data_IF_871465723526
#
_entry.id   IF_871465723526
#
_cell.length_a   1.000
_cell.length_b   1.000
_cell.length_c   1.000
_cell.angle_alpha   90.00
_cell.angle_beta   90.00
_cell.angle_gamma   90.00
#
_symmetry.space_group_name_H-M   'P 1'
#
loop_
_entity.id
_entity.type
_entity.pdbx_description
1 polymer ?
#
# COMPACT_ATOMS: atom_id res chain seq x y z
N UNK A 1 -33.28 4.83 27.16
CA UNK A 1 -33.20 5.55 26.03
C UNK A 1 -32.06 5.47 25.32
N UNK A 2 -31.71 4.27 24.44
CA UNK A 2 -30.68 4.31 23.82
C UNK A 2 -31.21 4.83 22.48
N UNK A 3 -29.64 5.68 22.21
CA UNK A 3 -29.36 5.99 20.43
C UNK A 3 -27.78 6.47 20.23
N UNK A 4 -26.95 5.66 19.82
CA UNK A 4 -25.66 5.89 19.53
C UNK A 4 -26.29 7.30 18.49
N UNK A 5 -24.71 7.62 17.53
CA UNK A 5 -23.51 7.35 16.76
C UNK A 5 -22.78 8.88 16.61
N UNK A 6 -21.52 8.63 16.22
CA UNK A 6 -20.72 9.03 15.00
C UNK A 6 -19.28 8.09 15.29
N UNK A 7 -19.09 7.00 14.71
CA UNK A 7 -17.89 6.67 14.51
C UNK A 7 -17.87 7.40 12.77
N UNK A 8 -16.39 7.88 13.45
CA UNK A 8 -16.18 8.48 11.75
C UNK A 8 -15.68 7.67 10.69
N UNK A 9 -16.32 7.09 9.64
CA UNK A 9 -15.71 6.68 8.23
C UNK A 9 -14.49 6.90 8.12
N UNK A 10 -13.74 5.85 8.66
CA UNK A 10 -12.56 5.43 7.91
C UNK A 10 -12.35 4.96 6.92
N UNK A 11 -11.83 5.81 5.59
CA UNK A 11 -11.20 5.34 4.58
C UNK A 11 -11.13 4.13 4.14
N UNK A 12 -11.52 3.48 3.71
CA UNK A 12 -11.10 2.17 3.37
C UNK A 12 -9.45 2.22 2.96
N UNK A 13 -8.85 1.14 3.70
CA UNK A 13 -7.34 1.22 2.85
C UNK A 13 -7.77 0.52 1.77
N UNK A 14 -6.62 1.46 1.35
CA UNK A 14 -6.59 0.60 -0.59
C UNK A 14 -6.03 -0.78 -0.61
N UNK A 15 -6.62 -1.82 -1.58
CA UNK A 15 -5.48 -3.27 -1.59
C UNK A 15 -4.47 -2.79 -2.04
N UNK A 16 -4.05 -4.45 -1.73
CA UNK A 16 -2.35 -3.88 -2.51
C UNK A 16 -2.46 -4.19 -3.70
N UNK A 17 -3.45 -4.43 -4.90
CA UNK A 17 -3.05 -4.34 -6.46
C UNK A 17 -3.14 -3.11 -6.23
N UNK A 18 -4.45 -2.08 -5.84
CA UNK A 18 -4.27 -0.95 -6.08
C UNK A 18 -3.16 -0.56 -5.69
N UNK A 19 -2.58 -0.67 -4.64
CA UNK A 19 -1.48 0.29 -4.15
C UNK A 19 -0.06 -0.04 -5.36
N UNK A 20 -0.36 -1.34 -5.59
CA UNK A 20 1.00 -1.68 -6.39
C UNK A 20 0.76 -1.14 -8.01
N UNK A 21 -0.44 -1.02 -8.68
CA UNK A 21 -1.12 -0.47 -10.23
C UNK A 21 -0.66 0.78 -9.85
N UNK A 22 -0.70 1.62 -9.14
CA UNK A 22 -1.00 2.79 -8.65
C UNK A 22 0.85 3.12 -8.71
N UNK A 23 1.75 2.32 -8.14
CA UNK A 23 3.07 2.37 -7.71
C UNK A 23 3.86 2.36 -8.81
N UNK A 24 3.38 1.05 -9.95
CA UNK A 24 3.68 0.70 -11.54
C UNK A 24 3.30 2.19 -12.33
N UNK A 25 2.16 2.37 -12.05
CA UNK A 25 2.15 4.22 -12.83
C UNK A 25 2.95 5.61 -12.43
N UNK A 26 3.48 5.48 -11.33
CA UNK A 26 4.22 6.66 -10.75
C UNK A 26 5.69 6.82 -11.23
N UNK A 27 6.07 5.04 -11.31
CA UNK A 27 8.03 4.88 -12.13
C UNK A 27 7.61 5.21 -13.26
N UNK A 28 6.40 4.88 -14.04
CA UNK A 28 6.41 5.37 -15.44
C UNK A 28 6.28 7.03 -15.80
N UNK A 29 5.82 7.26 -15.08
CA UNK A 29 5.72 8.88 -15.01
C UNK A 29 7.46 9.55 -14.65
N UNK A 30 7.63 8.68 -13.75
CA UNK A 30 8.60 9.47 -13.51
C UNK A 30 10.04 8.89 -14.33
N UNK A 31 10.26 7.89 -14.91
CA UNK A 31 10.69 7.43 -16.18
C UNK A 31 10.58 8.17 -17.29
N UNK A 32 9.82 8.39 -17.69
CA UNK A 32 9.26 9.75 -18.87
C UNK A 32 10.05 10.70 -18.71
N UNK A 33 10.00 11.66 -17.65
CA UNK A 33 10.46 12.58 -17.19
C UNK A 33 10.02 14.03 -17.47
N UNK A 34 8.29 13.73 -18.04
CA UNK A 34 7.93 15.05 -18.43
C UNK A 34 7.28 16.07 -17.94
N UNK A 35 7.22 15.51 -16.67
CA UNK A 35 6.22 16.09 -15.14
C UNK A 35 7.08 17.57 -14.56
N UNK A 36 6.92 18.33 -14.07
CA UNK A 36 6.91 19.44 -13.60
C UNK A 36 7.84 19.05 -12.40
N UNK A 37 9.16 19.82 -11.90
CA UNK A 37 9.68 19.03 -11.05
C UNK A 37 9.19 19.17 -9.36
N UNK A 38 8.31 20.05 -9.40
CA UNK A 38 7.66 20.07 -7.71
C UNK A 38 6.20 18.50 -7.92
N UNK A 39 5.91 18.68 -9.37
CA UNK A 39 5.70 17.02 -9.24
C UNK A 39 5.98 16.25 -9.35
N UNK A 40 6.86 15.72 -10.02
CA UNK A 40 8.05 14.81 -9.54
C UNK A 40 8.79 14.58 -8.06
N UNK A 41 8.36 15.33 -7.07
CA UNK A 41 9.10 15.41 -5.73
C UNK A 41 7.94 14.54 -4.79
N UNK A 42 6.52 15.31 -5.46
CA UNK A 42 5.47 14.86 -4.83
C UNK A 42 4.92 13.17 -5.39
N UNK A 43 5.52 13.34 -7.01
CA UNK A 43 4.58 11.77 -7.37
C UNK A 43 6.33 10.56 -6.43
N UNK A 44 7.41 11.42 -6.44
CA UNK A 44 8.70 10.54 -5.55
C UNK A 44 8.13 9.88 -3.86
N UNK A 45 7.47 10.87 -3.55
CA UNK A 45 7.22 10.96 -1.74
C UNK A 45 5.77 9.69 -1.82
N UNK A 46 5.04 9.97 -3.23
CA UNK A 46 3.90 9.37 -2.66
C UNK A 46 4.29 7.35 -3.34
N UNK A 47 5.42 7.47 -4.29
CA UNK A 47 5.98 6.28 -4.75
C UNK A 47 6.43 5.22 -3.46
N UNK A 48 7.27 6.19 -2.51
CA UNK A 48 8.20 5.62 -1.73
C UNK A 48 7.05 5.23 -0.32
N UNK A 49 6.13 5.91 -0.15
CA UNK A 49 4.55 5.47 0.55
C UNK A 49 4.20 4.24 0.08
N UNK A 50 4.41 4.05 -0.85
CA UNK A 50 3.22 2.82 -1.48
C UNK A 50 4.42 1.81 -2.00
N UNK A 51 5.63 1.83 -1.80
CA UNK A 51 6.70 0.85 -1.67
C UNK A 51 6.99 0.63 -0.28
N UNK A 52 6.41 1.12 0.40
CA UNK A 52 6.41 0.61 1.29
C UNK A 52 5.58 -0.21 2.05
N UNK A 53 4.33 0.52 1.58
CA UNK A 53 2.94 -0.33 2.30
C UNK A 53 3.47 -1.95 1.58
N UNK A 54 3.23 -2.16 -0.02
CA UNK A 54 3.70 -3.33 -0.68
C UNK A 54 4.74 -4.06 0.22
N UNK A 55 5.96 -3.64 0.35
CA UNK A 55 6.66 -4.57 1.38
C UNK A 55 6.43 -4.89 2.76
N UNK A 56 5.45 -4.29 3.41
CA UNK A 56 4.70 -4.97 4.70
C UNK A 56 3.95 -5.48 4.26
N UNK A 57 2.68 -5.78 3.38
CA UNK A 57 2.00 -6.19 3.42
C UNK A 57 2.29 -7.70 2.34
N UNK A 58 3.71 -7.54 1.82
CA UNK A 58 4.27 -8.65 1.67
C UNK A 58 4.62 -9.59 2.94
N UNK A 59 5.76 -8.67 3.70
CA UNK A 59 5.94 -9.09 4.54
C UNK A 59 5.18 -10.11 5.17
N UNK A 60 4.23 -9.61 5.90
CA UNK A 60 2.83 -10.03 6.63
C UNK A 60 2.16 -11.18 6.12
N UNK A 61 2.12 -11.14 4.82
CA UNK A 61 1.51 -12.53 4.03
C UNK A 61 2.67 -13.89 4.14
N UNK A 62 3.59 -13.38 4.06
CA UNK A 62 5.01 -14.35 3.67
C UNK A 62 5.06 -14.70 5.77
N UNK A 63 5.18 -14.01 6.65
CA UNK A 63 4.30 -14.69 7.97
C UNK A 63 3.60 -15.41 8.16
N UNK A 64 2.43 -15.39 7.47
CA UNK A 64 1.52 -15.87 7.25
C UNK A 64 1.64 -17.82 7.07
N UNK A 65 2.72 -17.49 5.84
CA UNK A 65 2.61 -18.77 5.23
C UNK A 65 3.28 -19.62 6.44
N UNK A 66 4.85 -18.84 6.37
CA UNK A 66 6.18 -19.73 7.51
C UNK A 66 5.16 -20.17 8.42
N UNK A 67 4.49 -19.49 8.66
CA UNK A 67 3.34 -20.04 10.15
C UNK A 67 2.24 -21.16 10.17
N UNK A 68 1.33 -21.29 8.64
CA UNK A 68 0.76 -22.41 8.21
C UNK A 68 1.97 -23.52 7.98
N UNK A 69 3.05 -23.14 7.46
CA UNK A 69 3.81 -24.76 7.29
C UNK A 69 4.19 -24.94 8.78
N UNK A 70 4.90 -24.37 9.60
CA UNK A 70 5.31 -24.91 10.62
C UNK A 70 4.27 -25.31 11.99
N UNK A 71 2.99 -25.39 11.40
CA UNK A 71 2.21 -25.96 12.10
C UNK A 71 1.78 -27.11 11.42
N UNK A 72 1.65 -27.36 10.30
CA UNK A 72 1.75 -28.56 9.52
C UNK A 72 2.40 -29.92 9.52
N UNK A 73 3.74 -29.33 10.45
CA UNK A 73 4.75 -29.89 10.49
C UNK A 73 4.69 -31.07 11.45
N UNK A 74 3.63 -31.18 12.30
CA UNK A 74 3.14 -32.26 13.44
C UNK A 74 2.03 -33.24 13.24
#
# INVERSE_FOLDING_TARGET
MTKSSKLAEAKPELTFEEQLQRLEEIVEILDDGEAALDEMLNLYEEGMNRSQFCRDYLEKAEQKVTLIQSQDDF
#
